data_IF_458801991611
#
_entry.id   IF_458801991611
#
_cell.length_a   1.000
_cell.length_b   1.000
_cell.length_c   1.000
_cell.angle_alpha   90.00
_cell.angle_beta   90.00
_cell.angle_gamma   90.00
#
_symmetry.space_group_name_H-M   'P 1'
#
loop_
_entity.id
_entity.type
_entity.pdbx_description
1 polymer ?
#
# COMPACT_ATOMS: atom_id res chain seq x y z
N UNK A 1 37.44 -84.21 6.57
CA UNK A 1 37.58 -82.92 7.53
C UNK A 1 37.63 -81.91 6.08
N UNK A 2 36.60 -81.28 5.55
CA UNK A 2 36.87 -80.80 4.27
C UNK A 2 35.96 -79.45 4.13
N UNK A 3 36.87 -78.61 3.99
CA UNK A 3 37.24 -77.16 4.54
C UNK A 3 36.38 -76.18 3.18
N UNK A 4 34.68 -75.40 3.50
CA UNK A 4 34.73 -75.07 2.29
C UNK A 4 34.49 -73.42 2.79
N UNK A 5 35.69 -73.01 2.17
CA UNK A 5 35.88 -71.42 2.01
C UNK A 5 34.87 -71.14 1.04
N UNK A 6 33.70 -70.57 1.77
CA UNK A 6 33.06 -69.31 0.87
C UNK A 6 33.45 -68.23 0.60
N UNK A 7 33.65 -67.72 -0.42
CA UNK A 7 33.92 -66.66 -1.01
C UNK A 7 33.22 -65.72 -0.80
N UNK A 8 33.33 -64.61 -0.06
CA UNK A 8 32.64 -63.24 0.29
C UNK A 8 32.60 -62.09 -0.50
N UNK A 9 33.81 -62.29 -1.82
CA UNK A 9 33.84 -61.12 -2.74
C UNK A 9 32.26 -61.11 -3.72
N UNK A 10 31.86 -61.88 -4.02
CA UNK A 10 31.11 -61.76 -5.23
C UNK A 10 29.79 -60.74 -4.65
N UNK A 11 29.37 -60.94 -2.99
CA UNK A 11 27.96 -60.17 -2.70
C UNK A 11 27.82 -58.48 -2.82
N UNK A 12 29.37 -57.64 -2.53
CA UNK A 12 29.58 -56.96 -2.24
C UNK A 12 29.41 -55.93 -3.56
N UNK A 13 29.94 -56.35 -4.67
CA UNK A 13 29.79 -55.17 -6.02
C UNK A 13 28.24 -54.69 -6.37
N UNK A 14 27.10 -55.44 -6.28
CA UNK A 14 26.07 -54.77 -6.99
C UNK A 14 25.34 -53.29 -5.84
N UNK A 15 25.68 -53.73 -4.63
CA UNK A 15 25.27 -52.19 -3.33
C UNK A 15 25.84 -51.09 -3.66
N UNK A 16 26.95 -51.70 -4.09
CA UNK A 16 27.60 -50.10 -4.57
C UNK A 16 27.62 -48.99 -5.62
N UNK A 17 27.31 -49.83 -6.43
CA UNK A 17 26.44 -49.47 -8.16
C UNK A 17 25.07 -48.61 -7.77
N UNK A 18 24.27 -48.99 -6.87
CA UNK A 18 22.72 -48.83 -6.02
C UNK A 18 22.75 -47.59 -6.04
N UNK A 19 23.91 -47.27 -4.76
CA UNK A 19 24.32 -46.12 -3.68
C UNK A 19 24.56 -45.25 -4.51
N UNK A 20 25.62 -45.15 -5.75
CA UNK A 20 26.40 -43.91 -6.02
C UNK A 20 24.81 -43.94 -7.61
N UNK A 21 24.22 -44.29 -8.04
CA UNK A 21 23.09 -43.69 -8.86
C UNK A 21 21.74 -42.65 -8.35
N UNK A 22 21.53 -43.14 -7.12
CA UNK A 22 20.88 -41.83 -6.30
C UNK A 22 21.07 -40.66 -5.89
N UNK A 23 22.62 -40.58 -6.27
CA UNK A 23 23.19 -38.92 -5.86
C UNK A 23 22.49 -38.52 -7.08
N UNK A 24 22.50 -38.84 -8.09
CA UNK A 24 22.74 -37.96 -9.19
C UNK A 24 20.94 -37.51 -9.98
N UNK A 25 20.24 -37.69 -8.60
CA UNK A 25 18.74 -36.34 -9.17
C UNK A 25 19.01 -35.51 -9.10
N UNK A 26 18.99 -34.17 -10.43
CA UNK A 26 19.13 -33.28 -10.47
C UNK A 26 17.95 -32.58 -9.36
N UNK A 27 18.85 -31.59 -8.18
CA UNK A 27 17.88 -30.87 -7.55
C UNK A 27 17.28 -29.99 -8.41
N UNK A 28 15.42 -29.82 -8.04
CA UNK A 28 14.46 -29.09 -9.05
C UNK A 28 15.30 -27.78 -9.10
N UNK A 29 15.92 -27.46 -10.54
CA UNK A 29 15.89 -26.39 -10.72
C UNK A 29 14.85 -25.11 -10.36
N UNK A 30 15.02 -24.52 -9.49
CA UNK A 30 13.99 -23.30 -9.56
C UNK A 30 13.94 -22.48 -10.19
N UNK A 31 12.66 -22.63 -10.75
CA UNK A 31 13.01 -21.83 -12.77
C UNK A 31 13.05 -20.40 -11.94
N UNK A 32 13.90 -19.59 -12.88
CA UNK A 32 14.23 -18.18 -11.98
C UNK A 32 12.85 -17.63 -12.49
N UNK A 33 12.54 -16.85 -11.57
CA UNK A 33 11.03 -16.04 -12.42
C UNK A 33 11.54 -15.00 -13.19
N UNK A 34 10.26 -14.81 -14.14
CA UNK A 34 10.82 -14.10 -15.40
C UNK A 34 10.01 -12.68 -15.24
N UNK A 35 10.90 -11.67 -15.04
CA UNK A 35 10.70 -10.49 -15.05
C UNK A 35 10.36 -9.64 -16.32
N UNK A 36 8.99 -8.84 -16.13
CA UNK A 36 8.98 -8.07 -17.69
C UNK A 36 8.28 -6.73 -17.11
N UNK A 37 8.43 -5.97 -18.20
CA UNK A 37 8.38 -4.60 -17.90
C UNK A 37 7.34 -3.57 -19.12
N UNK A 38 6.03 -3.37 -18.56
CA UNK A 38 5.09 -2.41 -18.91
C UNK A 38 5.26 -0.91 -18.48
N UNK A 39 5.16 -0.40 -19.81
CA UNK A 39 5.35 1.55 -19.62
C UNK A 39 3.94 1.85 -19.89
N UNK A 40 3.51 2.97 -19.60
CA UNK A 40 2.15 3.42 -19.59
C UNK A 40 2.49 4.97 -19.96
N UNK A 41 1.40 6.17 -20.02
CA UNK A 41 2.58 7.45 -20.39
C UNK A 41 2.90 7.94 -18.99
N UNK A 42 2.38 7.51 -17.43
CA UNK A 42 2.82 7.98 -16.39
C UNK A 42 3.69 6.75 -15.94
N UNK A 43 3.78 5.97 -16.17
CA UNK A 43 4.03 5.24 -14.82
C UNK A 43 5.50 4.37 -15.92
N UNK A 44 6.11 3.34 -15.29
CA UNK A 44 7.32 1.81 -15.52
C UNK A 44 6.49 0.92 -14.14
N UNK A 45 6.19 0.21 -15.48
CA UNK A 45 5.89 -1.19 -14.21
C UNK A 45 7.03 -2.51 -14.47
N UNK A 46 7.52 -3.12 -13.14
CA UNK A 46 8.21 -4.30 -13.68
C UNK A 46 7.78 -5.25 -12.58
N UNK A 47 7.96 -6.45 -12.78
CA UNK A 47 7.33 -7.18 -12.17
C UNK A 47 7.78 -8.89 -12.80
N UNK A 48 7.23 -9.53 -11.59
CA UNK A 48 7.59 -11.37 -11.58
C UNK A 48 6.32 -11.71 -11.60
N UNK A 49 5.22 -11.17 -11.72
CA UNK A 49 3.35 -11.52 -11.94
C UNK A 49 3.48 -11.52 -13.57
N UNK A 50 2.23 -12.14 -13.47
CA UNK A 50 1.45 -12.04 -14.91
C UNK A 50 1.71 -11.08 -15.36
N UNK A 51 2.19 -11.06 -16.57
CA UNK A 51 1.81 -9.50 -18.37
C UNK A 51 0.28 -9.02 -17.78
N UNK A 52 -0.75 -9.90 -17.92
CA UNK A 52 -2.05 -9.50 -17.65
C UNK A 52 -2.33 -8.61 -16.46
N UNK A 53 -1.89 -9.43 -15.74
CA UNK A 53 -1.60 -8.48 -13.99
C UNK A 53 -1.53 -7.16 -13.77
N UNK A 54 0.16 -7.15 -14.53
CA UNK A 54 0.91 -6.21 -14.66
C UNK A 54 0.37 -5.03 -15.63
N UNK A 55 -0.43 -5.33 -16.25
CA UNK A 55 -1.43 -4.44 -17.11
C UNK A 55 -2.71 -3.91 -16.52
N UNK A 56 -2.94 -4.99 -15.89
CA UNK A 56 -4.15 -4.70 -15.07
C UNK A 56 -4.08 -3.62 -14.15
N UNK A 57 -3.27 -3.50 -13.37
CA UNK A 57 -2.47 -2.63 -12.61
C UNK A 57 -2.21 -1.57 -12.91
N UNK A 58 -1.09 -1.59 -14.29
CA UNK A 58 -1.22 -0.23 -14.91
C UNK A 58 -2.39 0.55 -15.21
N UNK A 59 -3.00 -0.12 -15.51
CA UNK A 59 -4.24 0.15 -16.53
C UNK A 59 -5.46 0.99 -14.93
N UNK A 60 -5.04 0.60 -13.58
CA UNK A 60 -6.21 0.77 -12.89
C UNK A 60 -5.39 2.45 -12.27
N UNK A 61 -3.87 2.43 -12.81
CA UNK A 61 -3.30 3.50 -11.97
C UNK A 61 -3.69 4.90 -12.90
N UNK A 62 -3.77 4.56 -13.88
CA UNK A 62 -3.66 5.53 -14.93
C UNK A 62 -5.24 5.80 -14.98
N UNK A 63 -5.74 5.20 -14.31
CA UNK A 63 -7.67 5.39 -14.31
C UNK A 63 -7.73 6.35 -12.96
N UNK A 64 -7.72 5.83 -12.01
CA UNK A 64 -7.16 6.85 -10.72
C UNK A 64 -6.58 7.85 -10.96
N UNK A 65 -5.16 7.92 -11.58
CA UNK A 65 -4.48 9.50 -11.63
C UNK A 65 -5.41 10.57 -12.39
N UNK A 66 -6.42 10.01 -13.68
CA UNK A 66 -6.93 10.61 -14.49
C UNK A 66 -8.25 11.13 -13.90
N UNK A 67 -8.60 10.32 -13.15
CA UNK A 67 -9.49 11.04 -12.00
C UNK A 67 -9.67 11.72 -11.06
N UNK A 68 -8.68 11.67 -10.30
CA UNK A 68 -7.84 12.33 -9.02
C UNK A 68 -7.32 13.88 -9.84
N UNK A 69 -7.03 13.48 -10.93
CA UNK A 69 -6.32 14.76 -11.06
C UNK A 69 -7.68 15.89 -12.71
N UNK A 70 -8.54 15.60 -12.18
CA UNK A 70 -9.95 15.89 -12.91
C UNK A 70 -10.87 16.51 -11.33
N UNK A 71 -10.65 15.84 -10.12
CA UNK A 71 -11.83 15.88 -9.02
C UNK A 71 -11.01 17.24 -8.57
N UNK A 72 -9.69 17.43 -8.58
CA UNK A 72 -8.60 18.36 -7.79
C UNK A 72 -8.67 19.66 -9.09
N UNK A 73 -9.34 19.92 -9.27
CA UNK A 73 -9.37 21.29 -10.94
C UNK A 73 -8.64 21.96 -10.02
N UNK A 74 -7.41 22.57 -10.72
CA UNK A 74 -6.56 23.85 -10.15
C UNK A 74 -5.35 23.09 -9.24
N UNK A 75 -5.01 22.07 -8.93
CA UNK A 75 -3.70 21.62 -8.21
C UNK A 75 -3.05 20.89 -9.74
N UNK A 76 -1.74 21.59 -9.65
CA UNK A 76 -0.97 21.23 -10.07
C UNK A 76 -0.64 19.74 -9.94
N UNK A 77 -0.95 18.86 -10.24
CA UNK A 77 -0.41 17.07 -10.08
C UNK A 77 0.43 17.22 -10.88
N UNK A 78 2.07 17.65 -9.76
CA UNK A 78 3.07 17.31 -10.77
C UNK A 78 3.85 15.70 -10.32
N UNK A 79 4.25 15.21 -10.70
CA UNK A 79 5.50 14.36 -10.50
C UNK A 79 6.38 14.40 -11.04
N UNK A 80 7.23 14.95 -10.31
CA UNK A 80 8.37 15.57 -11.38
C UNK A 80 9.93 14.19 -11.37
N UNK A 81 9.06 13.56 -10.38
CA UNK A 81 10.04 12.49 -10.84
C UNK A 81 9.35 11.46 -11.18
N UNK A 82 10.15 10.30 -12.05
CA UNK A 82 9.13 9.15 -12.57
C UNK A 82 9.28 7.98 -11.80
N UNK A 83 8.17 7.42 -11.79
CA UNK A 83 7.29 6.80 -10.61
C UNK A 83 7.41 5.02 -11.21
N UNK A 84 8.44 3.97 -10.63
CA UNK A 84 8.59 2.43 -10.95
C UNK A 84 7.40 2.30 -9.95
N UNK A 85 6.69 1.00 -10.57
CA UNK A 85 5.31 0.23 -9.71
C UNK A 85 6.13 -1.57 -9.84
N UNK A 86 6.68 -1.98 -8.90
CA UNK A 86 7.13 -3.50 -8.81
C UNK A 86 5.90 -4.13 -8.22
N UNK A 87 5.72 -5.13 -9.06
CA UNK A 87 4.27 -5.78 -8.89
C UNK A 87 4.88 -7.11 -8.77
N UNK A 88 4.71 -7.95 -7.80
CA UNK A 88 5.22 -9.01 -7.26
C UNK A 88 4.21 -10.23 -7.38
N UNK A 89 4.03 -11.28 -8.05
CA UNK A 89 3.15 -12.62 -8.58
C UNK A 89 2.60 -13.39 -7.34
N UNK A 90 2.70 -12.79 -5.56
CA UNK A 90 2.75 -13.76 -4.39
C UNK A 90 3.65 -12.69 -3.35
N UNK A 91 2.71 -12.98 -2.70
CA UNK A 91 3.36 -12.63 -0.88
C UNK A 91 4.85 -13.42 -0.47
N UNK A 92 4.71 -14.78 -0.94
CA UNK A 92 6.40 -14.81 -0.66
C UNK A 92 7.40 -14.56 -1.53
N UNK A 93 7.07 -13.93 -2.54
CA UNK A 93 8.05 -13.50 -3.68
C UNK A 93 8.28 -11.93 -3.34
N UNK A 94 7.20 -11.42 -2.58
CA UNK A 94 7.31 -10.29 -2.13
C UNK A 94 7.99 -10.00 -1.07
N UNK A 95 7.89 -10.99 -0.04
CA UNK A 95 8.80 -10.73 1.53
C UNK A 95 10.13 -10.19 1.62
N UNK A 96 11.26 -10.99 0.66
CA UNK A 96 12.42 -10.55 1.15
C UNK A 96 12.47 -9.10 0.31
N UNK A 97 11.78 -8.00 -0.30
CA UNK A 97 11.67 -6.67 -0.74
C UNK A 97 11.13 -6.05 0.53
N UNK A 98 9.74 -6.88 1.23
CA UNK A 98 8.93 -6.10 2.08
C UNK A 98 9.51 -5.25 3.35
N UNK A 99 9.45 -3.94 3.25
CA UNK A 99 9.56 -3.49 4.72
C UNK A 99 8.30 -3.00 5.69
N UNK A 100 8.84 -3.61 6.59
CA UNK A 100 7.47 -3.41 7.94
C UNK A 100 6.59 -4.64 7.50
N UNK A 101 6.69 -5.48 6.90
CA UNK A 101 5.46 -6.39 7.09
C UNK A 101 3.90 -5.90 6.07
N UNK A 102 4.16 -4.97 5.70
CA UNK A 102 2.82 -4.08 5.25
C UNK A 102 2.81 -5.00 3.51
N UNK A 103 1.04 -4.50 2.85
CA UNK A 103 1.14 -5.38 1.59
C UNK A 103 1.16 -4.30 0.26
N UNK A 104 1.96 -3.66 0.66
CA UNK A 104 2.94 -2.41 -0.27
C UNK A 104 3.42 -1.47 0.16
N UNK A 105 3.96 -0.68 -0.36
CA UNK A 105 4.68 0.82 0.01
C UNK A 105 4.94 1.77 -0.80
N UNK A 106 5.01 2.89 -0.26
CA UNK A 106 5.44 4.08 -1.17
C UNK A 106 7.32 4.25 -0.62
N UNK A 107 8.34 4.27 -1.59
CA UNK A 107 9.52 5.05 -1.07
C UNK A 107 9.55 6.08 -2.01
N UNK A 108 9.58 7.49 -1.72
CA UNK A 108 10.70 8.26 -2.23
C UNK A 108 12.19 8.49 -2.29
N UNK A 109 12.12 8.44 -3.94
CA UNK A 109 13.89 9.08 -4.07
C UNK A 109 14.11 9.80 -5.03
N UNK A 110 15.40 10.32 -5.27
CA UNK A 110 15.98 11.29 -5.87
C UNK A 110 15.62 11.73 -7.38
N UNK A 111 15.98 10.22 -7.47
CA UNK A 111 15.32 10.10 -9.21
C UNK A 111 14.55 9.23 -9.56
N UNK A 112 13.53 8.24 -9.09
CA UNK A 112 13.02 7.51 -8.74
C UNK A 112 12.11 6.95 -8.02
N UNK A 113 10.56 7.50 -7.99
CA UNK A 113 9.72 6.94 -6.69
C UNK A 113 9.37 5.36 -7.07
N UNK A 114 9.48 4.85 -6.05
CA UNK A 114 8.89 3.13 -6.40
C UNK A 114 7.85 2.87 -5.01
N UNK A 115 6.45 2.52 -5.73
CA UNK A 115 5.46 1.94 -5.65
C UNK A 115 5.21 0.32 -5.63
N UNK A 116 5.53 -0.60 -4.67
CA UNK A 116 5.77 -1.80 -4.70
C UNK A 116 4.38 -2.35 -3.87
N UNK A 117 3.51 -3.80 -4.40
CA UNK A 117 3.09 -4.42 -4.44
C UNK A 117 2.91 -6.06 -4.67
N UNK A 118 2.10 -6.88 -4.20
CA UNK A 118 1.86 -7.93 -4.40
C UNK A 118 0.74 -8.20 -4.90
N UNK A 119 0.06 -9.19 -5.90
CA UNK A 119 -1.30 -9.50 -6.45
C UNK A 119 -2.06 -10.51 -5.59
N UNK A 120 -1.07 -11.37 -4.41
CA UNK A 120 -1.92 -11.78 -3.68
C UNK A 120 -2.33 -11.72 -2.53
N UNK A 121 -3.61 -11.27 -2.32
CA UNK A 121 -3.96 -10.44 -1.46
C UNK A 121 -5.35 -11.54 -0.93
N UNK A 122 -5.11 -12.22 -0.86
CA UNK A 122 -6.37 -12.92 0.38
C UNK A 122 -7.67 -12.50 0.37
N UNK A 123 -8.57 -12.18 -0.83
CA UNK A 123 -9.53 -11.48 -0.81
C UNK A 123 -9.42 -10.30 -0.46
N UNK A 124 -9.07 -9.32 -0.43
CA UNK A 124 -8.78 -7.84 -0.54
C UNK A 124 -8.78 -7.69 -1.84
N UNK A 125 -9.12 -6.44 -2.16
CA UNK A 125 -8.80 -5.71 -3.60
C UNK A 125 -7.62 -5.38 -3.53
N UNK A 126 -6.44 -5.94 -4.56
CA UNK A 126 -5.13 -5.80 -4.41
C UNK A 126 -5.16 -4.19 -4.74
N UNK A 127 -6.09 -3.42 -5.60
CA UNK A 127 -5.90 -2.19 -5.74
C UNK A 127 -6.02 -0.96 -4.88
N UNK A 128 -6.97 -1.34 -3.78
CA UNK A 128 -6.67 -0.67 -2.80
C UNK A 128 -5.64 0.12 -2.39
N UNK A 129 -4.77 -0.71 -2.15
CA UNK A 129 -3.16 -0.46 -1.34
C UNK A 129 -2.74 0.39 -2.36
N UNK A 130 -2.73 0.09 -3.88
CA UNK A 130 -2.01 0.68 -5.01
C UNK A 130 -2.64 2.08 -5.24
N UNK A 131 -3.56 2.08 -4.64
CA UNK A 131 -4.25 3.84 -4.47
C UNK A 131 -3.77 4.56 -3.48
N UNK A 132 -3.43 3.65 -2.01
CA UNK A 132 -3.02 4.57 -0.59
C UNK A 132 -1.92 4.40 -1.00
N UNK A 133 -1.42 3.98 -1.70
CA UNK A 133 0.14 4.37 -1.77
C UNK A 133 0.96 5.06 -2.72
N UNK A 134 -0.16 5.34 -3.83
CA UNK A 134 -0.20 6.56 -4.77
C UNK A 134 -0.66 7.96 -4.60
N UNK A 135 -2.00 7.80 -3.85
CA UNK A 135 -2.07 8.97 -2.75
C UNK A 135 -1.00 9.39 -2.34
N UNK A 136 -0.23 8.65 -1.05
CA UNK A 136 0.99 9.27 -0.01
C UNK A 136 2.19 9.97 -1.57
N UNK A 137 2.27 9.63 -2.84
CA UNK A 137 3.23 10.02 -3.39
C UNK A 137 2.35 11.47 -4.19
N UNK A 138 1.28 11.42 -4.46
CA UNK A 138 0.64 12.86 -4.86
C UNK A 138 0.73 13.77 -3.67
N UNK A 139 0.21 13.61 -2.51
CA UNK A 139 0.46 14.23 -1.64
C UNK A 139 2.19 14.88 -1.33
N UNK A 140 2.72 14.01 -0.97
CA UNK A 140 4.05 14.60 -0.84
C UNK A 140 4.89 15.40 -2.12
N UNK A 141 4.17 15.03 -3.17
CA UNK A 141 4.54 15.96 -4.50
C UNK A 141 4.01 17.32 -4.40
N UNK A 142 2.58 17.30 -4.00
CA UNK A 142 1.95 18.50 -4.05
C UNK A 142 1.17 19.39 -2.75
N UNK A 143 0.98 19.02 -1.80
CA UNK A 143 0.94 19.25 -0.80
C UNK A 143 1.88 19.47 0.40
N UNK A 144 3.14 19.22 0.24
CA UNK A 144 4.16 19.43 1.30
C UNK A 144 4.46 18.45 2.44
N UNK A 145 4.45 19.53 3.59
CA UNK A 145 4.26 18.54 4.74
C UNK A 145 2.87 18.53 5.80
N UNK A 146 2.22 17.87 5.32
CA UNK A 146 1.06 17.68 5.95
C UNK A 146 1.06 16.55 7.08
N UNK A 147 0.12 16.28 8.06
CA UNK A 147 0.26 16.30 9.40
C UNK A 147 -0.55 14.36 8.82
N UNK A 148 0.43 13.55 9.76
CA UNK A 148 0.15 12.07 9.39
C UNK A 148 -1.45 11.44 9.62
N UNK A 149 -2.06 12.09 10.34
CA UNK A 149 -3.65 11.77 10.72
C UNK A 149 -4.57 11.97 8.97
N UNK A 150 -3.93 13.38 8.63
CA UNK A 150 -4.60 13.87 7.42
C UNK A 150 -4.14 13.23 6.09
N UNK A 151 -2.85 12.44 5.78
CA UNK A 151 -1.80 11.97 4.67
C UNK A 151 -2.75 10.62 4.90
N UNK A 152 -2.91 9.72 6.42
CA UNK A 152 -3.15 7.98 5.93
C UNK A 152 -4.68 8.52 5.85
N UNK A 153 -5.16 9.58 6.54
CA UNK A 153 -7.08 9.29 6.14
C UNK A 153 -7.53 9.67 4.90
N UNK A 154 -6.73 10.43 4.11
CA UNK A 154 -6.80 10.88 2.63
C UNK A 154 -6.63 9.82 1.49
N UNK A 155 -5.31 8.84 2.04
CA UNK A 155 -4.77 7.65 1.73
C UNK A 155 -5.88 6.77 1.87
N UNK A 156 -6.73 6.47 3.00
CA UNK A 156 -7.48 5.34 3.62
C UNK A 156 -9.34 5.80 2.57
N UNK A 157 -9.28 7.26 2.47
CA UNK A 157 -10.56 7.78 1.56
C UNK A 157 -10.49 7.41 0.35
N UNK A 158 -9.37 7.59 -0.40
CA UNK A 158 -9.20 6.94 -2.09
C UNK A 158 -8.85 5.68 -2.23
N UNK A 159 -8.52 5.23 -1.24
CA UNK A 159 -7.87 3.64 -1.23
C UNK A 159 -9.68 3.00 -1.91
N UNK A 160 -10.59 2.90 -1.61
CA UNK A 160 -11.96 2.50 -2.04
C UNK A 160 -12.19 2.88 -3.77
N UNK A 161 -11.41 3.46 -3.97
CA UNK A 161 -11.41 3.90 -5.66
C UNK A 161 -11.98 2.83 -6.09
N UNK A 162 -13.12 3.00 -6.92
CA UNK A 162 -13.56 2.28 -7.77
C UNK A 162 -14.16 2.87 -8.86
N UNK A 163 -13.99 1.97 -10.65
CA UNK A 163 -15.04 2.59 -11.93
C UNK A 163 -15.64 1.50 -12.26
N UNK A 164 -16.92 1.50 -12.67
CA UNK A 164 -18.21 0.79 -13.12
C UNK A 164 -17.59 0.98 -15.14
N UNK A 165 -18.51 -0.11 -15.58
CA UNK A 165 -18.17 -0.06 -16.93
C UNK A 165 -18.91 0.93 -17.43
N UNK A 166 -19.79 1.98 -16.72
CA UNK A 166 -20.54 2.95 -17.17
C UNK A 166 -19.98 4.06 -16.96
N UNK A 167 -18.39 4.11 -16.87
CA UNK A 167 -17.77 5.25 -16.16
C UNK A 167 -18.21 5.98 -14.92
N UNK A 168 -18.80 5.42 -14.24
CA UNK A 168 -19.02 5.79 -12.60
C UNK A 168 -18.23 5.83 -11.79
N UNK A 169 -17.79 6.52 -10.68
CA UNK A 169 -16.25 6.67 -10.12
C UNK A 169 -17.16 6.47 -8.80
N UNK A 170 -16.76 5.50 -7.55
CA UNK A 170 -16.82 5.48 -6.10
C UNK A 170 -15.94 5.86 -5.78
N UNK A 171 -15.75 6.71 -4.96
CA UNK A 171 -15.05 7.36 -3.78
C UNK A 171 -15.61 7.58 -1.97
N UNK A 172 -14.61 7.02 -1.45
CA UNK A 172 -14.90 6.95 0.02
C UNK A 172 -16.21 6.34 0.41
N UNK A 173 -15.82 5.33 0.07
CA UNK A 173 -16.98 3.49 0.22
C UNK A 173 -16.57 3.35 1.77
N UNK A 174 -17.47 3.04 2.39
CA UNK A 174 -17.19 1.98 3.79
C UNK A 174 -16.43 1.33 4.09
N UNK A 175 -15.18 1.46 4.99
CA UNK A 175 -14.16 0.95 5.24
C UNK A 175 -14.22 -0.40 6.41
N UNK A 176 -15.15 -1.91 6.16
CA UNK A 176 -15.81 -2.73 7.14
C UNK A 176 -14.86 -3.22 8.13
N UNK A 177 -13.59 -2.91 7.92
CA UNK A 177 -12.34 -3.11 9.22
C UNK A 177 -12.11 -1.61 9.97
N UNK A 178 -12.14 -0.71 9.29
CA UNK A 178 -12.02 0.65 10.04
C UNK A 178 -13.58 0.74 10.84
N UNK A 179 -14.78 0.72 10.07
CA UNK A 179 -15.99 0.89 11.38
C UNK A 179 -15.52 -0.28 11.92
N UNK A 180 -15.16 -1.50 12.03
CA UNK A 180 -15.01 -2.80 13.17
C UNK A 180 -14.39 -2.23 14.46
N UNK A 181 -13.02 -1.66 14.41
CA UNK A 181 -12.22 -0.99 14.65
C UNK A 181 -12.23 0.24 15.47
N UNK A 182 -13.27 0.90 15.21
CA UNK A 182 -13.85 2.66 15.45
C UNK A 182 -14.96 1.88 16.88
N UNK A 183 -15.47 0.68 16.45
CA UNK A 183 -16.88 0.56 17.36
C UNK A 183 -16.09 -0.63 18.48
N UNK A 184 -15.16 -1.58 18.39
CA UNK A 184 -14.52 -2.11 19.10
C UNK A 184 -13.24 -1.32 20.07
N UNK A 185 -12.68 -0.77 19.61
CA UNK A 185 -10.99 0.15 20.22
C UNK A 185 -11.66 1.29 21.07
N UNK A 186 -10.74 1.60 21.58
CA UNK A 186 -10.87 2.83 22.95
C UNK A 186 -10.31 4.05 21.73
N UNK A 187 -10.76 4.94 21.31
CA UNK A 187 -10.37 5.83 20.49
C UNK A 187 -9.78 6.90 21.14
N UNK A 188 -8.71 7.73 20.25
CA UNK A 188 -7.78 8.62 20.29
C UNK A 188 -8.81 10.07 20.89
N UNK A 189 -8.39 10.69 21.93
CA UNK A 189 -8.77 12.17 21.75
C UNK A 189 -8.01 12.72 20.40
N UNK A 190 -8.77 13.76 19.87
CA UNK A 190 -8.80 14.04 18.54
C UNK A 190 -6.77 14.89 18.95
N UNK A 191 -7.31 15.55 20.14
CA UNK A 191 -5.55 16.28 20.25
C UNK A 191 -4.36 14.77 20.09
N UNK A 192 -4.73 13.98 20.77
CA UNK A 192 -3.69 12.51 20.40
C UNK A 192 -3.89 12.51 18.89
N UNK A 193 -4.89 12.03 18.44
CA UNK A 193 -4.60 11.99 17.19
C UNK A 193 -3.82 13.12 16.43
N UNK A 194 -3.94 14.19 16.77
CA UNK A 194 -3.05 15.31 15.69
C UNK A 194 -1.41 15.43 16.08
N UNK A 195 -1.45 14.90 17.14
CA UNK A 195 -0.12 14.98 17.65
C UNK A 195 0.29 13.62 17.15
N UNK A 196 -0.33 12.89 16.33
CA UNK A 196 0.67 11.32 15.82
C UNK A 196 1.60 11.84 15.35
N UNK A 197 2.96 11.97 15.55
CA UNK A 197 4.06 11.61 14.56
C UNK A 197 4.74 10.34 14.01
N UNK A 198 5.49 10.88 13.10
CA UNK A 198 6.19 9.02 12.29
C UNK A 198 7.02 8.10 13.31
N UNK A 199 7.46 8.88 14.74
CA UNK A 199 7.91 7.88 15.63
C UNK A 199 6.79 7.55 16.58
N UNK A 200 5.50 8.34 16.70
CA UNK A 200 4.83 7.49 17.69
C UNK A 200 4.25 6.38 17.52
N UNK A 201 4.26 5.51 18.87
CA UNK A 201 3.34 4.06 18.99
C UNK A 201 2.39 4.17 18.60
N UNK A 202 1.34 5.08 17.86
CA UNK A 202 -0.04 5.05 16.90
C UNK A 202 0.78 5.26 16.07
N UNK A 203 1.72 5.41 14.95
CA UNK A 203 1.63 5.33 13.97
C UNK A 203 2.31 3.80 14.12
N UNK A 204 3.14 3.26 14.74
CA UNK A 204 3.93 2.04 14.68
C UNK A 204 3.87 0.68 14.86
N UNK A 205 3.05 0.37 15.76
CA UNK A 205 2.75 -0.24 16.54
C UNK A 205 1.50 -1.12 16.42
N UNK A 206 0.87 -1.91 15.79
CA UNK A 206 0.02 -3.08 15.54
C UNK A 206 -1.41 -2.51 15.70
N UNK A 207 -2.52 -2.75 16.85
CA UNK A 207 -3.44 -2.32 17.29
C UNK A 207 -3.46 -0.70 17.02
N UNK A 208 -2.42 -0.18 17.86
CA UNK A 208 -2.90 1.08 18.22
C UNK A 208 -2.83 1.89 16.83
N UNK A 209 -1.76 1.49 15.34
CA UNK A 209 -1.53 1.91 14.23
C UNK A 209 -3.46 1.70 13.77
N UNK A 210 -3.67 0.42 14.21
CA UNK A 210 -5.20 0.25 13.56
C UNK A 210 -5.86 1.58 13.55
N UNK A 211 -6.22 1.74 14.82
CA UNK A 211 -6.98 2.68 15.66
C UNK A 211 -6.72 4.06 15.13
N UNK A 212 -5.58 4.33 14.99
CA UNK A 212 -5.02 5.38 14.14
C UNK A 212 -5.38 6.15 13.26
N UNK A 213 -5.47 4.95 11.95
CA UNK A 213 -5.82 4.48 10.64
C UNK A 213 -7.23 4.79 10.49
N UNK A 214 -8.12 4.16 11.28
CA UNK A 214 -9.42 3.99 11.39
C UNK A 214 -10.02 5.93 11.79
N UNK A 215 -9.34 6.26 12.82
CA UNK A 215 -9.96 7.37 13.16
C UNK A 215 -9.56 8.74 12.30
N UNK A 216 -8.49 8.73 11.38
CA UNK A 216 -7.93 9.33 10.23
C UNK A 216 -8.67 9.20 9.30
N UNK A 217 -9.09 7.86 8.87
CA UNK A 217 -10.01 7.68 7.97
C UNK A 217 -11.46 8.87 8.12
N UNK A 218 -12.07 8.04 9.23
CA UNK A 218 -13.27 8.57 9.44
C UNK A 218 -13.38 10.25 9.68
N UNK A 219 -12.50 10.47 10.03
CA UNK A 219 -12.30 12.23 10.20
C UNK A 219 -12.16 13.07 8.59
N UNK A 220 -11.12 12.38 7.90
CA UNK A 220 -11.37 12.91 6.26
C UNK A 220 -12.68 12.81 5.79
N UNK A 221 -12.91 11.28 5.87
CA UNK A 221 -14.63 10.93 5.13
C UNK A 221 -15.54 12.12 5.80
N UNK A 222 -15.78 11.89 7.47
CA UNK A 222 -16.09 13.18 7.60
C UNK A 222 -15.92 14.56 7.19
N UNK A 223 -14.87 15.30 7.15
CA UNK A 223 -14.44 16.19 6.10
C UNK A 223 -15.10 16.25 4.84
N UNK A 224 -15.21 15.67 4.00
CA UNK A 224 -15.30 15.30 2.40
C UNK A 224 -16.56 15.21 2.68
N UNK A 225 -17.45 14.00 2.92
CA UNK A 225 -18.83 14.06 2.98
C UNK A 225 -19.74 14.25 3.75
N UNK A 226 -19.42 14.84 5.01
CA UNK A 226 -20.88 15.01 5.57
C UNK A 226 -21.18 16.37 5.27
N UNK A 227 -22.45 16.36 5.25
CA UNK A 227 -23.65 17.62 4.85
C UNK A 227 -23.41 18.36 3.31
N UNK A 228 -23.09 17.34 2.61
CA UNK A 228 -23.10 17.55 1.28
C UNK A 228 -21.78 18.37 0.82
N UNK A 229 -20.57 17.84 1.84
CA UNK A 229 -19.13 18.41 1.44
C UNK A 229 -19.13 20.02 2.65
N UNK A 230 -20.43 20.12 3.26
CA UNK A 230 -19.83 21.87 4.34
C UNK A 230 -18.80 22.05 5.04
N UNK A 231 -17.68 20.66 5.20
CA UNK A 231 -16.38 21.41 6.17
C UNK A 231 -15.66 21.79 4.99
N UNK A 232 -15.80 21.55 3.26
CA UNK A 232 -14.77 21.30 2.41
C UNK A 232 -13.70 23.16 2.77
N UNK A 233 -14.80 23.97 2.79
CA UNK A 233 -13.89 25.41 3.12
C UNK A 233 -13.08 24.88 4.12
N UNK A 234 -13.10 24.38 4.75
CA UNK A 234 -12.42 24.41 6.67
C UNK A 234 -10.84 23.93 5.84
N UNK A 235 -11.51 22.15 5.11
CA UNK A 235 -10.58 21.49 4.82
C UNK A 235 -9.48 21.98 3.39
N UNK A 236 -10.11 23.29 2.62
CA UNK A 236 -9.13 23.80 1.60
C UNK A 236 -8.27 24.92 2.28
N UNK A 237 -8.85 25.58 3.18
CA UNK A 237 -8.36 26.32 4.23
C UNK A 237 -6.80 25.42 5.01
N UNK A 238 -7.24 24.80 5.37
CA UNK A 238 -6.00 23.83 6.14
C UNK A 238 -5.23 23.34 5.21
N UNK A 239 -5.52 23.10 3.93
CA UNK A 239 -4.58 22.50 2.67
C UNK A 239 -3.15 23.69 2.16
N UNK A 240 -4.12 25.07 2.10
CA UNK A 240 -3.85 26.18 2.03
C UNK A 240 -2.80 26.58 2.85
N UNK A 241 -2.90 26.35 4.25
CA UNK A 241 -2.04 26.74 5.31
C UNK A 241 -0.51 26.19 5.10
N UNK A 242 -0.54 24.57 4.95
CA UNK A 242 0.14 23.48 4.61
C UNK A 242 1.22 23.73 3.61
N UNK A 243 0.50 24.72 2.50
CA UNK A 243 1.13 24.45 1.67
C UNK A 243 2.50 26.27 1.19
N UNK A 244 1.56 26.77 2.22
CA UNK A 244 2.51 27.89 2.43
C UNK A 244 3.37 27.73 3.66
N UNK A 245 3.60 26.48 4.49
CA UNK A 245 4.80 26.09 5.11
C UNK A 245 4.33 26.37 6.50
N UNK A 246 3.04 27.31 7.06
CA UNK A 246 2.93 27.13 8.06
C UNK A 246 2.40 26.26 9.08
N UNK A 247 2.94 26.10 10.05
CA UNK A 247 3.45 25.39 11.24
C UNK A 247 1.82 24.85 12.04
N UNK A 248 1.22 23.55 11.71
CA UNK A 248 -0.08 23.64 12.25
C UNK A 248 0.47 23.35 13.65
N UNK A 249 0.54 24.55 14.77
CA UNK A 249 0.51 24.56 16.00
C UNK A 249 -1.04 24.11 16.60
N UNK A 250 -0.86 23.20 17.35
CA UNK A 250 -1.31 22.77 18.11
C UNK A 250 -2.74 23.40 18.70
N UNK A 251 -2.88 24.80 18.60
CA UNK A 251 -3.44 25.73 19.44
C UNK A 251 -4.45 26.23 18.47
N UNK A 252 -3.76 26.00 16.74
CA UNK A 252 -4.92 26.66 15.76
C UNK A 252 -5.61 25.52 14.88
N UNK A 253 -5.61 23.88 15.12
CA UNK A 253 -6.36 23.05 14.80
C UNK A 253 -8.39 23.16 14.98
N UNK A 254 -8.20 23.91 16.78
CA UNK A 254 -9.72 23.60 17.21
C UNK A 254 -10.26 24.71 16.29
N UNK A 255 -10.05 26.24 15.64
CA UNK A 255 -10.31 26.76 14.96
C UNK A 255 -10.82 26.66 13.48
N UNK A 256 -9.86 25.76 12.79
CA UNK A 256 -10.17 25.47 11.54
C UNK A 256 -11.76 24.47 11.89
N UNK A 257 -11.37 23.40 13.04
CA UNK A 257 -12.63 22.99 12.75
C UNK A 257 -13.55 22.73 13.96
N UNK A 258 -13.98 24.21 14.39
CA UNK A 258 -14.77 24.70 15.24
C UNK A 258 -16.81 24.59 14.78
N UNK A 259 -16.83 23.37 15.69
CA UNK A 259 -18.05 22.70 14.92
C UNK A 259 -19.27 23.91 15.97
N UNK A 260 -19.62 24.41 14.69
CA UNK A 260 -20.58 25.64 15.62
C UNK A 260 -21.98 24.86 16.03
N UNK A 261 -21.75 24.36 17.20
CA UNK A 261 -23.30 23.90 17.95
C UNK A 261 -24.22 24.73 17.73
N UNK A 262 -25.22 24.67 16.48
CA UNK A 262 -26.52 24.88 16.91
C UNK A 262 -26.88 24.36 18.01
N UNK A 263 -27.38 25.61 18.87
CA UNK A 263 -28.54 25.32 19.91
C UNK A 263 -29.93 24.71 19.61
#
# INVERSE_FOLDING_TARGET
MTHILFNLRKLLFPILVIGTLACLTPSPTQAKDTWISVRTKNFTLVGNASEKEIRQVATRLEQFRDVFTRLLKGAKFETPVPTTVIVFKSMSSYKPFNIGNNAGYFQKCDEVNYITLSTELGGQNPYSIIYHEFVHLLVDNNLGNVPPWFNEGLAEYYSTFEIEEDRKVHLGELIPYHLQTLREDKLLPLRTLFAVDHYSPYYNEGRKRGVFYAESWALVHYLILSNNGQHFPQLSQFLNLTDEGVAMDRSEFPILFTFHRRA
#
